data_IF_884693999132
#
_entry.id   IF_884693999132
#
_cell.length_a   1.000
_cell.length_b   1.000
_cell.length_c   1.000
_cell.angle_alpha   90.00
_cell.angle_beta   90.00
_cell.angle_gamma   90.00
#
_symmetry.space_group_name_H-M   'P 1'
#
loop_
_entity.id
_entity.type
_entity.pdbx_description
1 polymer ?
#
# COMPACT_ATOMS: atom_id res chain seq x y z
N UNK A 1 23.07 -18.39 59.02
CA UNK A 1 21.84 -17.83 58.81
C UNK A 1 22.06 -16.71 57.83
N UNK A 2 21.66 -17.17 56.83
CA UNK A 2 20.48 -16.75 55.86
C UNK A 2 20.74 -14.94 55.94
N UNK A 3 20.09 -13.99 54.94
CA UNK A 3 19.98 -15.22 53.62
C UNK A 3 20.29 -13.58 52.46
N UNK A 4 21.63 -14.21 51.21
CA UNK A 4 21.67 -13.38 50.18
C UNK A 4 20.62 -13.40 48.97
N UNK A 5 19.78 -12.59 49.09
CA UNK A 5 18.80 -12.65 47.94
C UNK A 5 19.35 -11.73 46.76
N UNK A 6 20.07 -12.31 46.03
CA UNK A 6 20.24 -12.27 44.22
C UNK A 6 18.77 -11.95 43.93
N UNK A 7 18.68 -10.38 43.37
CA UNK A 7 17.17 -9.75 42.73
C UNK A 7 18.62 -10.19 41.23
N UNK A 8 18.30 -10.93 40.47
CA UNK A 8 18.49 -11.10 38.80
C UNK A 8 17.66 -9.85 38.14
N UNK A 9 17.86 -8.70 38.31
CA UNK A 9 17.02 -8.10 37.60
C UNK A 9 17.47 -8.17 35.82
N UNK A 10 16.71 -8.91 35.46
CA UNK A 10 16.98 -8.72 33.34
C UNK A 10 16.95 -7.61 32.82
N UNK A 11 17.70 -6.57 32.62
CA UNK A 11 17.23 -5.16 32.60
C UNK A 11 17.53 -5.15 30.94
N UNK A 12 16.90 -6.40 30.25
CA UNK A 12 16.44 -6.16 28.77
C UNK A 12 14.83 -6.46 28.74
N UNK A 13 14.39 -6.06 29.67
CA UNK A 13 12.89 -6.13 29.85
C UNK A 13 12.02 -4.33 29.74
N UNK A 14 12.90 -3.54 29.76
CA UNK A 14 12.06 -2.28 29.58
C UNK A 14 13.04 -1.10 28.77
N UNK A 15 13.45 -1.60 27.34
CA UNK A 15 13.66 -0.42 26.48
C UNK A 15 12.61 -0.96 24.96
N UNK A 16 11.66 0.23 25.09
CA UNK A 16 11.38 -0.26 23.15
C UNK A 16 12.44 0.24 22.64
N UNK A 17 13.21 -0.08 21.89
CA UNK A 17 14.24 0.18 20.93
C UNK A 17 13.77 0.13 19.63
N UNK A 18 12.89 1.20 19.19
CA UNK A 18 12.48 1.22 17.97
C UNK A 18 13.24 2.60 17.95
N UNK A 19 14.56 2.31 17.64
CA UNK A 19 15.75 3.01 17.20
C UNK A 19 15.72 3.24 15.42
N UNK A 20 15.44 4.37 15.05
CA UNK A 20 15.16 4.59 13.24
C UNK A 20 15.93 5.92 12.91
N UNK A 21 17.23 6.23 12.91
CA UNK A 21 17.66 7.07 12.13
C UNK A 21 18.11 7.21 10.38
N UNK A 22 16.53 7.31 9.96
CA UNK A 22 16.85 8.02 8.76
C UNK A 22 16.08 9.35 8.56
N UNK A 23 16.49 10.59 9.08
CA UNK A 23 15.76 11.91 8.49
C UNK A 23 17.31 12.87 7.17
N UNK A 24 16.80 12.53 6.28
CA UNK A 24 17.38 13.98 5.25
C UNK A 24 17.06 13.29 3.83
N UNK A 25 16.73 11.98 3.59
CA UNK A 25 17.40 11.56 1.94
C UNK A 25 15.90 11.17 1.56
N UNK A 26 14.72 11.17 2.39
CA UNK A 26 13.11 10.80 2.23
C UNK A 26 12.52 12.06 1.81
N UNK A 27 12.84 13.66 1.71
CA UNK A 27 11.92 14.90 1.33
C UNK A 27 12.69 15.11 -0.48
N UNK A 28 13.43 14.62 -1.13
CA UNK A 28 14.36 15.03 -2.35
C UNK A 28 13.69 13.81 -3.40
N UNK A 29 13.95 12.37 -2.42
CA UNK A 29 14.60 10.70 -3.36
C UNK A 29 13.10 11.07 -3.46
N UNK A 30 12.01 10.70 -2.89
CA UNK A 30 10.58 10.74 -3.89
C UNK A 30 10.15 11.77 -5.08
N UNK A 31 11.30 12.77 -5.25
CA UNK A 31 10.88 13.88 -6.39
C UNK A 31 12.08 13.42 -7.37
N UNK A 32 13.24 12.88 -7.05
CA UNK A 32 13.99 13.02 -8.16
C UNK A 32 14.59 11.77 -8.68
N UNK A 33 14.20 10.70 -8.44
CA UNK A 33 15.04 9.27 -9.00
C UNK A 33 13.69 8.41 -9.60
N UNK A 34 12.63 9.32 -9.94
CA UNK A 34 12.02 8.46 -10.97
C UNK A 34 12.21 8.30 -12.51
N UNK A 35 12.73 8.12 -13.27
CA UNK A 35 13.22 8.15 -14.71
C UNK A 35 14.34 7.04 -14.94
N UNK A 36 14.76 6.53 -14.19
CA UNK A 36 15.58 5.24 -14.75
C UNK A 36 15.87 3.91 -13.65
N UNK A 37 14.73 3.30 -13.72
CA UNK A 37 14.27 1.86 -13.25
C UNK A 37 13.27 1.44 -14.08
N UNK A 38 14.29 0.50 -15.34
CA UNK A 38 12.76 -0.61 -15.80
C UNK A 38 12.22 -1.98 -14.33
N UNK A 39 10.40 -1.03 -14.24
CA UNK A 39 10.06 -1.40 -13.76
C UNK A 39 9.90 -2.93 -14.13
N UNK A 40 10.35 -3.79 -13.94
CA UNK A 40 10.02 -5.26 -14.57
C UNK A 40 8.89 -5.91 -13.32
N UNK A 41 7.44 -5.27 -13.60
CA UNK A 41 6.36 -5.33 -12.89
C UNK A 41 5.85 -6.95 -13.42
N UNK A 42 5.88 -8.06 -12.56
CA UNK A 42 5.04 -8.80 -11.87
C UNK A 42 4.23 -9.04 -11.46
N UNK A 43 3.43 -7.37 -11.35
CA UNK A 43 2.26 -6.73 -11.41
C UNK A 43 1.10 -7.85 -12.42
N UNK A 44 0.12 -8.07 -11.77
CA UNK A 44 -0.44 -8.84 -13.12
C UNK A 44 -0.77 -7.42 -14.01
N UNK A 45 0.05 -8.00 -14.97
CA UNK A 45 -0.32 -6.91 -15.90
C UNK A 45 -1.91 -6.14 -16.33
N UNK A 46 -1.58 -4.75 -16.32
CA UNK A 46 -2.77 -4.24 -16.67
C UNK A 46 -3.37 -4.66 -17.34
N UNK A 47 -5.58 -4.87 -17.10
CA UNK A 47 -5.73 -5.72 -18.12
C UNK A 47 -6.14 -4.10 -18.75
N UNK A 48 -5.86 -3.70 -20.12
CA UNK A 48 -6.13 -3.10 -21.04
C UNK A 48 -7.57 -3.28 -21.97
N UNK A 49 -8.47 -2.83 -21.74
CA UNK A 49 -9.53 -2.49 -22.55
C UNK A 49 -9.88 -2.62 -23.68
N UNK A 50 -10.48 -2.96 -24.76
CA UNK A 50 -10.98 -2.71 -25.95
C UNK A 50 -12.61 -2.43 -26.02
N UNK A 51 -12.55 -1.99 -27.39
CA UNK A 51 -14.17 -1.90 -27.43
C UNK A 51 -15.00 -3.25 -27.41
N UNK A 52 -16.37 -3.72 -26.76
CA UNK A 52 -16.51 -5.06 -26.29
C UNK A 52 -16.40 -6.00 -25.62
N UNK A 53 -15.49 -5.28 -24.87
CA UNK A 53 -15.08 -5.98 -23.38
C UNK A 53 -15.96 -5.73 -22.45
N UNK A 54 -15.82 -6.56 -21.32
CA UNK A 54 -16.77 -6.00 -20.14
C UNK A 54 -16.21 -5.80 -18.97
N UNK A 55 -16.31 -4.51 -18.10
CA UNK A 55 -15.97 -4.15 -16.89
C UNK A 55 -17.44 -4.41 -16.17
N UNK A 56 -17.53 -5.35 -15.31
CA UNK A 56 -18.57 -5.63 -13.93
C UNK A 56 -19.69 -6.23 -15.01
N UNK A 57 -21.07 -5.73 -15.02
CA UNK A 57 -22.30 -6.37 -15.84
C UNK A 57 -22.01 -5.36 -17.02
N UNK A 58 -20.95 -4.25 -17.66
CA UNK A 58 -21.06 -3.34 -18.68
C UNK A 58 -20.16 -3.84 -19.76
N UNK A 59 -20.53 -2.92 -21.04
CA UNK A 59 -19.70 -3.16 -22.29
C UNK A 59 -18.94 -2.11 -22.39
N UNK A 60 -17.54 -1.92 -22.54
CA UNK A 60 -16.71 -0.88 -23.34
C UNK A 60 -17.73 -0.51 -24.53
N UNK A 61 -17.50 0.94 -24.93
CA UNK A 61 -18.54 1.41 -25.91
C UNK A 61 -17.27 2.23 -26.73
N UNK A 62 -16.41 2.12 -26.35
CA UNK A 62 -15.17 2.89 -27.00
C UNK A 62 -13.73 3.30 -26.45
N UNK A 63 -12.56 2.64 -26.90
CA UNK A 63 -11.61 2.57 -26.02
C UNK A 63 -10.94 3.18 -25.99
N UNK A 64 -9.55 3.73 -25.44
CA UNK A 64 -8.48 4.57 -25.23
C UNK A 64 -7.78 4.38 -26.91
N UNK A 65 -7.77 5.53 -27.48
CA UNK A 65 -6.98 5.94 -28.48
C UNK A 65 -6.39 7.39 -29.18
N UNK A 66 -5.15 7.44 -28.67
CA UNK A 66 -4.24 8.55 -29.01
C UNK A 66 -4.50 8.56 -30.37
N UNK A 67 -4.34 8.35 -31.32
CA UNK A 67 -4.65 8.26 -32.37
C UNK A 67 -5.72 8.83 -33.45
N UNK A 68 -7.13 8.62 -32.04
CA UNK A 68 -8.46 8.83 -33.06
C UNK A 68 -8.99 10.04 -33.73
N UNK A 69 -9.42 9.45 -34.94
CA UNK A 69 -9.93 10.81 -35.90
C UNK A 69 -11.29 10.89 -35.81
N UNK A 70 -11.03 12.29 -35.36
CA UNK A 70 -12.81 12.46 -35.68
C UNK A 70 -14.10 13.08 -36.67
N UNK A 71 -14.44 11.85 -36.70
CA UNK A 71 -14.98 11.39 -38.34
C UNK A 71 -15.38 12.48 -39.13
N UNK A 72 -15.85 13.73 -38.61
CA UNK A 72 -16.38 14.90 -39.23
C UNK A 72 -15.23 15.32 -39.66
N UNK A 73 -14.41 16.15 -38.48
CA UNK A 73 -13.45 17.04 -39.11
C UNK A 73 -11.99 16.63 -39.61
N UNK A 74 -11.95 15.17 -39.32
CA UNK A 74 -10.41 14.58 -39.92
C UNK A 74 -9.30 14.76 -39.08
N UNK A 75 -9.26 15.35 -38.24
CA UNK A 75 -8.20 15.81 -37.19
C UNK A 75 -8.17 14.69 -36.02
N UNK A 76 -6.94 14.80 -35.43
CA UNK A 76 -6.64 13.55 -34.54
C UNK A 76 -6.71 14.19 -32.90
N UNK A 77 -7.88 13.67 -32.00
CA UNK A 77 -8.65 14.02 -31.15
C UNK A 77 -8.55 12.80 -30.37
N UNK A 78 -7.42 12.85 -29.54
CA UNK A 78 -6.77 11.96 -28.31
C UNK A 78 -7.97 11.75 -27.86
N UNK A 79 -8.45 10.55 -27.30
CA UNK A 79 -9.47 9.67 -26.46
C UNK A 79 -8.84 8.98 -25.38
N UNK A 80 -8.37 9.59 -24.10
CA UNK A 80 -7.45 9.58 -23.06
C UNK A 80 -8.19 8.87 -22.00
N UNK A 81 -9.68 8.22 -22.23
CA UNK A 81 -10.69 7.29 -21.46
C UNK A 81 -10.96 6.32 -22.08
N UNK A 82 -11.80 5.46 -21.22
CA UNK A 82 -12.25 4.17 -21.56
C UNK A 82 -13.57 3.91 -21.41
N UNK A 83 -14.62 4.21 -22.39
CA UNK A 83 -16.26 4.77 -22.18
C UNK A 83 -16.96 3.27 -21.65
N UNK A 84 -17.55 3.09 -20.49
CA UNK A 84 -18.48 1.85 -20.44
C UNK A 84 -19.74 2.51 -20.39
N UNK A 85 -20.43 1.94 -21.30
CA UNK A 85 -21.49 2.00 -21.66
C UNK A 85 -22.72 1.61 -20.48
N UNK A 86 -22.66 2.49 -19.33
CA UNK A 86 -23.52 2.69 -18.07
C UNK A 86 -25.12 3.21 -18.08
N UNK A 87 -26.11 2.88 -18.04
CA UNK A 87 -27.69 3.87 -17.76
C UNK A 87 -27.37 4.68 -16.78
N UNK A 88 -28.29 5.87 -17.06
CA UNK A 88 -28.43 6.81 -16.11
C UNK A 88 -28.68 6.60 -14.78
N UNK A 89 -28.51 7.35 -13.83
CA UNK A 89 -28.03 6.78 -12.22
C UNK A 89 -27.47 5.47 -11.93
N UNK A 90 -26.57 5.00 -12.96
CA UNK A 90 -25.51 3.98 -12.37
C UNK A 90 -24.65 4.42 -11.42
N UNK A 91 -24.95 3.56 -9.91
CA UNK A 91 -24.19 4.11 -8.71
C UNK A 91 -22.94 3.75 -9.08
N UNK A 92 -22.25 5.09 -8.87
CA UNK A 92 -20.63 4.91 -8.84
C UNK A 92 -20.22 4.39 -7.12
N UNK A 93 -19.63 3.62 -6.54
CA UNK A 93 -19.62 3.36 -5.50
C UNK A 93 -18.05 3.24 -4.81
N UNK A 94 -17.88 4.12 -3.93
CA UNK A 94 -16.58 4.05 -3.35
C UNK A 94 -15.80 2.42 -3.31
N UNK A 95 -14.34 1.95 -3.57
CA UNK A 95 -14.08 0.95 -3.27
C UNK A 95 -13.05 0.79 -2.02
N UNK A 96 -12.55 2.36 -1.85
CA UNK A 96 -11.90 2.38 -0.62
C UNK A 96 -12.42 3.78 0.14
N UNK A 97 -11.60 4.36 0.73
CA UNK A 97 -12.03 5.69 1.53
C UNK A 97 -11.42 6.57 0.27
N UNK A 98 -12.30 7.50 -0.16
CA UNK A 98 -11.88 8.34 -1.46
C UNK A 98 -11.88 9.94 -1.12
N UNK A 99 -11.42 11.20 -1.58
CA UNK A 99 -11.76 12.57 -1.66
C UNK A 99 -11.74 12.72 -2.88
N UNK A 100 -13.08 13.26 -3.28
CA UNK A 100 -13.71 13.51 -3.95
C UNK A 100 -14.36 14.82 -4.84
N UNK A 101 -13.78 15.54 -5.73
CA UNK A 101 -14.00 16.65 -6.46
C UNK A 101 -14.93 17.02 -7.49
N UNK A 102 -15.90 18.04 -7.81
CA UNK A 102 -16.41 17.52 -8.54
C UNK A 102 -16.67 19.19 -9.37
N UNK A 103 -16.62 18.98 -10.55
CA UNK A 103 -17.20 20.35 -11.39
C UNK A 103 -17.87 20.44 -12.70
N UNK A 104 -18.60 21.21 -13.48
CA UNK A 104 -19.23 20.90 -14.54
C UNK A 104 -18.26 21.39 -15.72
N UNK A 105 -17.49 20.65 -16.30
CA UNK A 105 -16.99 20.60 -17.72
C UNK A 105 -17.68 21.13 -18.66
N UNK A 106 -17.80 22.15 -19.60
CA UNK A 106 -18.51 22.52 -20.58
C UNK A 106 -17.96 22.51 -21.68
N UNK A 107 -16.72 21.62 -21.78
CA UNK A 107 -16.25 21.55 -23.38
C UNK A 107 -16.52 20.01 -24.00
N UNK A 108 -17.24 19.34 -22.80
CA UNK A 108 -17.64 17.81 -23.65
C UNK A 108 -17.47 17.34 -21.72
N UNK A 109 -16.98 17.42 -20.89
CA UNK A 109 -17.12 16.28 -20.25
C UNK A 109 -18.09 16.37 -19.01
N UNK A 110 -18.78 16.98 -19.22
CA UNK A 110 -20.28 17.49 -18.59
C UNK A 110 -19.89 17.96 -16.91
N UNK A 111 -20.55 16.90 -16.42
CA UNK A 111 -20.52 16.37 -14.78
C UNK A 111 -19.14 16.01 -14.26
N UNK A 112 -18.42 16.30 -13.61
CA UNK A 112 -17.28 15.49 -13.37
C UNK A 112 -17.23 15.00 -12.18
N UNK A 113 -16.38 13.59 -11.80
CA UNK A 113 -16.17 13.63 -10.27
C UNK A 113 -14.53 13.38 -10.96
N UNK A 114 -13.34 14.25 -9.77
CA UNK A 114 -12.00 13.43 -9.61
C UNK A 114 -12.02 12.84 -8.41
N UNK A 115 -11.51 11.81 -8.47
CA UNK A 115 -11.24 10.76 -7.41
C UNK A 115 -9.87 10.43 -6.95
N UNK A 116 -9.41 10.41 -5.96
CA UNK A 116 -8.39 10.35 -5.66
C UNK A 116 -8.24 9.58 -4.09
N UNK A 117 -8.54 8.38 -4.39
CA UNK A 117 -8.35 6.97 -3.26
C UNK A 117 -7.24 6.57 -2.33
N UNK A 118 -7.79 6.17 -1.32
CA UNK A 118 -6.75 6.11 -0.40
C UNK A 118 -5.44 4.64 -0.79
N UNK A 119 -6.00 4.05 -1.99
CA UNK A 119 -5.50 2.80 -2.82
C UNK A 119 -5.64 3.14 -3.72
N UNK A 120 -4.78 2.92 -5.35
CA UNK A 120 -4.87 2.57 -6.58
C UNK A 120 -4.77 4.10 -7.14
N UNK A 121 -5.10 4.57 -8.36
CA UNK A 121 -4.47 5.28 -9.03
C UNK A 121 -5.72 6.61 -8.99
N UNK A 122 -5.81 7.98 -8.83
CA UNK A 122 -6.55 9.00 -9.13
C UNK A 122 -6.97 8.76 -10.68
N UNK A 123 -8.77 9.49 -10.66
CA UNK A 123 -9.44 8.77 -11.61
C UNK A 123 -10.13 10.42 -11.89
N UNK A 124 -10.54 10.46 -13.09
CA UNK A 124 -11.68 11.25 -13.25
C UNK A 124 -12.85 10.54 -14.21
N UNK A 125 -14.21 10.95 -13.97
CA UNK A 125 -15.27 10.41 -14.26
C UNK A 125 -15.89 11.17 -14.42
N UNK A 126 -16.41 10.92 -16.37
CA UNK A 126 -17.06 12.09 -16.86
C UNK A 126 -18.63 12.09 -16.89
N UNK A 127 -19.36 12.72 -17.79
CA UNK A 127 -20.94 12.29 -18.16
C UNK A 127 -21.54 11.75 -17.04
N UNK A 128 -21.63 12.44 -15.98
CA UNK A 128 -21.85 11.99 -14.70
C UNK A 128 -23.53 12.29 -14.56
N UNK A 129 -24.07 12.37 -14.45
CA UNK A 129 -25.63 12.70 -14.09
C UNK A 129 -25.93 13.89 -12.26
N UNK A 130 -24.96 13.02 -11.22
CA UNK A 130 -24.91 13.35 -10.22
C UNK A 130 -23.69 13.42 -9.40
N UNK A 131 -22.95 14.42 -9.33
CA UNK A 131 -21.35 14.10 -8.02
C UNK A 131 -21.91 15.07 -6.86
N UNK A 132 -21.10 14.85 -5.67
CA UNK A 132 -21.02 15.80 -4.51
C UNK A 132 -20.15 15.54 -4.02
N UNK A 133 -19.22 16.75 -3.58
CA UNK A 133 -17.91 17.10 -3.23
C UNK A 133 -18.25 16.02 -1.62
N UNK A 134 -16.93 15.64 -1.55
CA UNK A 134 -16.39 14.93 0.00
C UNK A 134 -15.27 13.87 0.49
N UNK A 135 -15.25 13.56 1.15
CA UNK A 135 -14.67 12.22 1.60
C UNK A 135 -15.80 11.04 2.23
N UNK A 136 -15.56 9.99 0.82
CA UNK A 136 -16.60 8.63 1.21
C UNK A 136 -16.35 7.80 1.73
N UNK A 137 -16.53 7.24 2.20
CA UNK A 137 -16.16 5.73 2.71
C UNK A 137 -16.15 4.63 1.86
N UNK A 138 -15.67 3.08 1.93
CA UNK A 138 -15.92 1.96 1.24
C UNK A 138 -16.99 1.22 1.58
N UNK A 139 -18.28 1.64 0.28
CA UNK A 139 -19.42 1.25 -0.19
C UNK A 139 -20.43 2.31 -0.27
N UNK A 140 -20.01 3.12 -0.09
CA UNK A 140 -20.56 4.81 -0.17
C UNK A 140 -20.66 4.97 -1.63
N UNK A 141 -22.41 5.26 -1.85
CA UNK A 141 -22.30 5.64 -3.53
C UNK A 141 -21.86 7.43 -3.04
N UNK A 142 -20.93 7.58 -4.24
CA UNK A 142 -20.38 9.10 -4.26
C UNK A 142 -21.16 9.91 -5.93
N UNK A 143 -20.96 9.16 -6.82
CA UNK A 143 -21.66 9.54 -8.04
C UNK A 143 -22.51 8.71 -8.67
N UNK A 144 -23.27 9.71 -9.81
CA UNK A 144 -24.17 8.41 -10.48
C UNK A 144 -23.73 9.20 -11.91
N UNK A 145 -23.24 8.23 -12.75
CA UNK A 145 -23.60 7.67 -14.53
C UNK A 145 -24.50 8.61 -15.11
N UNK A 146 -24.22 9.55 -16.15
CA UNK A 146 -25.08 9.63 -16.83
C UNK A 146 -25.23 10.22 -18.28
N UNK A 147 -25.45 11.42 -18.61
CA UNK A 147 -25.24 11.48 -20.29
C UNK A 147 -25.25 13.36 -20.19
N UNK A 148 -24.49 13.74 -19.46
CA UNK A 148 -23.98 15.27 -19.29
C UNK A 148 -23.25 15.64 -20.51
N UNK A 149 -22.68 16.82 -20.74
CA UNK A 149 -21.80 17.35 -21.34
C UNK A 149 -22.18 16.65 -23.23
N UNK A 150 -20.91 16.78 -23.72
CA UNK A 150 -21.13 15.77 -25.43
C UNK A 150 -21.11 15.01 -25.31
N UNK A 151 -21.78 14.00 -25.85
CA UNK A 151 -22.12 12.79 -26.14
C UNK A 151 -22.87 12.28 -26.81
N UNK A 152 -23.24 10.81 -27.59
CA UNK A 152 -24.21 9.95 -28.05
C UNK A 152 -25.36 9.25 -27.27
N UNK A 153 -24.94 9.16 -26.01
CA UNK A 153 -26.27 8.41 -24.52
C UNK A 153 -25.53 8.54 -23.86
N UNK A 154 -25.86 7.83 -22.76
CA UNK A 154 -25.47 7.12 -21.47
C UNK A 154 -24.60 6.61 -21.50
N UNK A 155 -23.34 6.85 -20.88
CA UNK A 155 -22.10 6.72 -20.69
C UNK A 155 -21.05 7.03 -19.21
N UNK A 156 -20.23 5.99 -18.73
CA UNK A 156 -18.93 6.45 -18.11
C UNK A 156 -17.82 6.52 -18.53
N UNK A 157 -17.58 7.58 -19.01
CA UNK A 157 -15.70 7.73 -19.63
C UNK A 157 -15.53 7.99 -18.14
N UNK A 158 -14.49 7.02 -18.34
CA UNK A 158 -13.12 6.85 -16.84
C UNK A 158 -11.78 7.37 -17.59
N UNK A 159 -11.35 8.10 -16.43
CA UNK A 159 -10.00 8.39 -17.27
C UNK A 159 -8.81 8.41 -15.64
N UNK A 160 -7.68 7.75 -16.05
CA UNK A 160 -6.90 8.47 -15.18
C UNK A 160 -5.98 9.61 -15.23
N UNK A 161 -5.89 10.41 -14.15
CA UNK A 161 -5.21 11.94 -14.15
C UNK A 161 -4.36 12.31 -15.01
N UNK A 162 -3.29 10.98 -14.31
CA UNK A 162 -1.89 11.19 -15.39
C UNK A 162 -2.10 11.32 -16.64
N UNK A 163 -3.24 10.74 -17.31
CA UNK A 163 -3.40 10.61 -18.81
C UNK A 163 -3.03 9.11 -19.08
N UNK A 164 -2.35 8.54 -18.76
CA UNK A 164 -2.37 6.71 -18.75
C UNK A 164 -3.37 6.24 -19.13
N UNK A 165 -3.23 5.13 -19.73
CA UNK A 165 -4.30 4.15 -20.26
C UNK A 165 -4.92 3.65 -18.90
N UNK A 166 -6.44 3.75 -18.82
CA UNK A 166 -7.06 2.61 -17.92
C UNK A 166 -7.22 1.29 -18.14
N UNK A 167 -6.65 0.76 -17.28
CA UNK A 167 -7.23 -0.90 -17.30
C UNK A 167 -8.46 -0.97 -16.37
N UNK A 168 -8.47 -2.12 -16.44
CA UNK A 168 -9.96 -2.87 -15.99
C UNK A 168 -9.92 -2.67 -14.30
N UNK A 169 -9.02 -2.93 -13.92
CA UNK A 169 -8.38 -2.73 -12.14
C UNK A 169 -8.76 -1.26 -11.90
N UNK A 170 -7.97 0.20 -12.63
CA UNK A 170 -8.89 1.38 -12.69
C UNK A 170 -10.15 1.86 -12.62
N UNK A 171 -11.16 0.75 -13.50
CA UNK A 171 -12.50 1.13 -13.52
C UNK A 171 -13.67 0.28 -12.42
N UNK A 172 -13.33 -1.06 -13.03
CA UNK A 172 -14.11 -1.96 -12.14
C UNK A 172 -14.26 -2.02 -10.55
N UNK A 173 -13.71 -1.16 -9.79
CA UNK A 173 -13.91 -0.74 -8.49
C UNK A 173 -14.78 0.20 -7.82
N UNK A 174 -14.88 1.00 -9.13
CA UNK A 174 -15.90 1.86 -8.91
C UNK A 174 -17.27 1.92 -9.57
N UNK A 175 -17.32 1.11 -10.13
CA UNK A 175 -18.67 -0.10 -10.65
C UNK A 175 -19.43 -1.12 -9.77
N UNK A 176 -18.46 -1.70 -8.54
CA UNK A 176 -18.60 -2.22 -8.40
C UNK A 176 -18.84 -2.62 -6.42
N UNK A 177 -17.81 -1.65 -5.93
CA UNK A 177 -17.64 -1.29 -5.16
C UNK A 177 -16.62 -2.20 -4.21
N UNK A 178 -15.74 -2.91 -5.51
CA UNK A 178 -14.73 -3.79 -4.88
C UNK A 178 -13.52 -3.52 -5.26
N UNK A 179 -12.43 -3.14 -4.57
CA UNK A 179 -11.36 -3.97 -5.08
C UNK A 179 -10.99 -5.55 -5.38
N UNK A 180 -10.03 -5.29 -6.40
CA UNK A 180 -9.85 -6.76 -7.14
C UNK A 180 -9.27 -7.68 -6.43
N UNK A 181 -9.65 -9.04 -5.77
CA UNK A 181 -8.73 -9.40 -4.99
C UNK A 181 -7.67 -9.46 -4.96
N UNK A 182 -6.88 -9.01 -4.03
CA UNK A 182 -5.58 -9.11 -3.15
C UNK A 182 -5.11 -10.56 -3.70
N UNK A 183 -4.52 -10.99 -4.57
CA UNK A 183 -4.13 -12.31 -4.27
C UNK A 183 -2.40 -12.21 -2.96
N UNK A 184 -2.79 -11.88 -1.66
CA UNK A 184 -1.93 -11.96 -0.78
C UNK A 184 -2.49 -12.92 0.15
N UNK A 185 -0.76 -13.56 0.53
CA UNK A 185 -0.66 -14.42 1.46
C UNK A 185 -1.04 -13.57 2.92
N UNK A 186 -0.47 -12.21 3.16
CA UNK A 186 -0.49 -11.60 4.44
C UNK A 186 -1.96 -10.36 3.80
N UNK A 187 -3.15 -10.78 5.36
CA UNK A 187 -4.59 -9.88 5.45
C UNK A 187 -3.64 -8.52 6.06
N UNK A 188 -4.45 -7.29 5.94
CA UNK A 188 -3.80 -6.36 6.97
C UNK A 188 -3.78 -6.19 8.01
N UNK A 189 -4.88 -7.07 8.82
CA UNK A 189 -4.36 -7.44 10.28
C UNK A 189 -2.97 -8.46 10.51
N UNK A 190 -2.63 -9.32 9.62
CA UNK A 190 -1.10 -10.17 9.53
C UNK A 190 -0.07 -8.30 9.71
N UNK A 191 -0.27 -7.59 9.00
CA UNK A 191 0.95 -6.73 8.58
C UNK A 191 0.40 -5.84 10.22
N UNK A 192 -0.90 -5.29 10.13
CA UNK A 192 -0.90 -4.89 12.13
C UNK A 192 -0.11 -5.32 13.09
N UNK A 193 -0.45 -6.48 12.95
CA UNK A 193 0.00 -7.37 13.78
C UNK A 193 1.72 -7.78 14.03
N UNK A 194 1.84 -8.10 12.85
CA UNK A 194 3.30 -8.84 13.03
C UNK A 194 4.32 -7.70 12.96
N UNK A 195 3.83 -6.36 12.15
CA UNK A 195 4.97 -5.42 11.99
C UNK A 195 4.86 -4.03 13.55
N UNK A 196 3.61 -4.39 13.62
CA UNK A 196 3.10 -3.48 15.35
C UNK A 196 3.77 -4.18 16.57
N UNK A 197 3.81 -5.77 16.29
CA UNK A 197 4.76 -6.01 17.45
C UNK A 197 6.72 -5.83 17.22
N UNK A 198 6.89 -6.12 16.19
CA UNK A 198 8.46 -5.41 16.01
C UNK A 198 8.59 -4.34 16.10
N UNK A 199 7.38 -3.36 16.06
CA UNK A 199 7.80 -1.79 16.40
C UNK A 199 7.77 -1.44 17.95
N UNK A 200 6.99 -3.03 18.38
CA UNK A 200 6.80 -2.69 20.08
C UNK A 200 5.42 -2.04 20.26
N UNK A 201 4.14 -1.41 18.79
CA UNK A 201 3.19 -0.84 19.22
C UNK A 201 2.19 -1.20 19.30
N UNK A 202 2.21 -2.83 19.42
CA UNK A 202 1.06 -3.99 19.53
C UNK A 202 2.11 -4.73 20.27
N UNK A 203 1.28 -5.46 21.35
CA UNK A 203 1.96 -6.81 22.26
C UNK A 203 1.63 -8.41 21.24
N UNK A 204 1.84 -9.11 22.06
CA UNK A 204 2.02 -10.78 21.52
C UNK A 204 -0.19 -10.92 21.30
N UNK A 205 -0.73 -10.21 21.85
CA UNK A 205 -2.34 -10.56 21.09
C UNK A 205 -2.57 -9.26 20.13
N UNK A 206 -2.15 -8.81 19.90
CA UNK A 206 -2.28 -7.42 18.56
C UNK A 206 -2.72 -6.42 19.41
N UNK A 207 -3.16 -6.26 20.69
CA UNK A 207 -3.79 -5.37 21.30
C UNK A 207 -2.82 -4.09 20.97
N UNK A 208 -3.01 -2.65 21.31
CA UNK A 208 -2.28 -1.46 21.54
C UNK A 208 -1.77 -1.26 22.67
N UNK A 209 -0.10 -1.32 22.69
CA UNK A 209 0.27 -0.66 23.56
C UNK A 209 0.65 1.16 23.64
N UNK A 210 1.03 1.43 24.89
CA UNK A 210 0.71 2.74 24.84
C UNK A 210 1.59 3.52 24.00
N UNK A 211 2.81 3.18 23.08
CA UNK A 211 3.79 3.60 21.89
C UNK A 211 2.67 3.70 20.50
N UNK A 212 1.70 2.96 20.59
CA UNK A 212 0.77 3.32 19.57
C UNK A 212 0.10 4.31 19.75
N UNK A 213 -0.43 5.04 20.88
CA UNK A 213 -0.94 6.39 21.13
C UNK A 213 -0.46 7.23 20.65
N UNK A 214 1.33 7.35 20.51
CA UNK A 214 2.41 8.44 20.56
C UNK A 214 3.48 7.88 21.05
N UNK A 215 4.57 8.38 20.64
CA UNK A 215 6.02 8.08 21.00
C UNK A 215 6.94 8.94 20.62
N UNK A 216 7.41 9.29 21.22
CA UNK A 216 8.50 10.48 20.50
C UNK A 216 9.96 9.38 20.17
N UNK A 217 11.10 9.41 18.85
CA UNK A 217 11.89 9.01 18.51
C UNK A 217 13.04 10.07 19.20
N UNK A 218 14.25 8.81 20.04
CA UNK A 218 14.79 9.55 20.64
C UNK A 218 15.96 9.86 19.82
N UNK A 219 16.37 9.11 18.60
CA UNK A 219 17.02 9.14 17.38
C UNK A 219 17.20 10.98 16.36
N UNK A 220 15.64 11.20 16.24
CA UNK A 220 14.98 12.40 15.52
C UNK A 220 14.05 13.31 15.94
N UNK A 221 13.70 12.63 17.02
CA UNK A 221 12.98 13.76 17.77
C UNK A 221 11.53 13.92 17.63
N UNK A 222 11.25 12.63 15.89
CA UNK A 222 9.60 12.56 15.78
C UNK A 222 8.68 12.05 16.17
N UNK A 223 7.68 12.40 16.52
CA UNK A 223 6.47 11.93 17.02
C UNK A 223 5.66 10.93 16.15
N UNK A 224 5.81 9.55 16.42
CA UNK A 224 5.20 8.51 15.74
C UNK A 224 3.92 8.14 16.28
N UNK A 225 2.91 7.50 15.50
CA UNK A 225 1.73 7.47 15.87
C UNK A 225 0.98 6.36 15.36
N UNK A 226 0.73 4.98 15.68
CA UNK A 226 -0.35 4.22 14.87
C UNK A 226 0.51 2.82 15.51
N UNK A 227 0.49 1.39 14.52
CA UNK A 227 1.00 0.61 14.73
C UNK A 227 2.42 0.46 14.06
N UNK A 228 2.38 1.23 12.92
CA UNK A 228 3.91 0.87 12.25
C UNK A 228 4.92 2.09 12.52
N UNK A 229 4.47 2.95 13.69
CA UNK A 229 5.34 4.07 14.17
C UNK A 229 5.58 5.12 12.99
N UNK A 230 4.29 5.67 12.58
CA UNK A 230 3.99 6.49 11.34
C UNK A 230 4.43 7.96 11.83
N UNK A 231 5.59 8.33 10.50
CA UNK A 231 6.30 9.50 10.95
C UNK A 231 5.48 11.52 10.24
N UNK A 232 4.46 10.53 9.53
CA UNK A 232 4.41 11.61 8.17
C UNK A 232 3.02 12.66 8.87
N UNK A 233 3.21 13.18 9.80
CA UNK A 233 1.58 13.91 10.49
C UNK A 233 0.68 13.14 10.37
N UNK A 234 -0.02 12.44 10.62
CA UNK A 234 -1.51 11.67 10.93
C UNK A 234 -2.14 12.56 12.32
N UNK A 235 -3.38 12.42 11.94
CA UNK A 235 -4.60 13.42 12.96
C UNK A 235 -4.96 12.44 13.92
N UNK A 236 -4.53 10.79 14.31
CA UNK A 236 -5.07 9.72 14.28
C UNK A 236 -4.41 8.57 13.97
N UNK A 237 -3.94 7.64 15.51
CA UNK A 237 -3.69 6.70 15.21
C UNK A 237 -3.77 5.25 13.71
N UNK A 238 -5.39 5.66 13.76
CA UNK A 238 -6.01 4.83 12.26
C UNK A 238 -5.70 6.05 11.30
N UNK A 239 -5.87 6.97 11.50
CA UNK A 239 -5.10 7.39 10.35
C UNK A 239 -3.56 6.92 9.57
N UNK A 240 -2.45 6.97 10.70
CA UNK A 240 -1.44 6.69 10.62
C UNK A 240 -1.61 5.34 9.88
N UNK A 241 -1.95 4.22 10.49
CA UNK A 241 -2.16 2.93 10.29
C UNK A 241 -2.73 2.55 8.61
N UNK A 242 -4.02 3.58 8.56
CA UNK A 242 -4.19 3.43 6.76
C UNK A 242 -3.78 4.07 6.05
N UNK A 243 -2.46 5.13 6.47
CA UNK A 243 -1.54 5.80 5.33
C UNK A 243 -0.26 4.87 4.92
N UNK A 244 0.12 4.22 6.11
CA UNK A 244 1.12 3.50 6.27
C UNK A 244 0.62 2.34 5.24
N UNK A 245 -0.26 1.15 5.65
CA UNK A 245 -0.57 0.60 5.39
C UNK A 245 -0.86 0.66 3.71
N UNK A 246 -1.35 1.69 3.17
CA UNK A 246 -0.99 1.86 1.62
C UNK A 246 0.30 1.55 1.46
N UNK A 247 1.17 2.77 1.90
CA UNK A 247 2.23 2.30 1.62
C UNK A 247 2.98 1.05 1.38
N UNK A 248 2.91 0.33 2.56
CA UNK A 248 3.22 -0.84 2.62
C UNK A 248 2.69 -2.35 1.29
N UNK A 249 1.86 -1.62 1.05
CA UNK A 249 0.87 -2.96 0.18
C UNK A 249 1.16 -2.07 -1.60
N UNK A 250 1.77 -0.66 -1.77
CA UNK A 250 2.89 -0.30 -2.34
C UNK A 250 3.67 -1.40 -2.87
N UNK A 251 4.76 -1.26 -1.86
CA UNK A 251 5.99 -2.23 -1.69
C UNK A 251 6.28 -2.83 -1.59
N UNK A 252 4.89 -4.06 -1.04
CA UNK A 252 4.44 -5.62 -1.78
C UNK A 252 4.22 -5.92 -3.26
N UNK A 253 3.59 -5.02 -3.54
CA UNK A 253 3.81 -5.14 -5.16
C UNK A 253 5.03 -5.54 -5.71
N UNK A 254 5.52 -3.92 -5.51
CA UNK A 254 6.97 -4.24 -6.32
C UNK A 254 8.30 -5.29 -5.30
N UNK A 255 7.84 -5.91 -4.20
CA UNK A 255 9.05 -6.78 -3.61
C UNK A 255 8.28 -7.90 -4.01
N UNK A 256 6.90 -8.72 -4.68
CA UNK A 256 6.59 -9.62 -5.27
C UNK A 256 6.72 -9.72 -6.67
N UNK A 257 6.96 -9.03 -6.90
CA UNK A 257 7.64 -8.71 -8.55
C UNK A 257 9.01 -9.13 -8.50
N UNK A 258 9.93 -8.54 -7.64
CA UNK A 258 11.63 -9.21 -7.56
C UNK A 258 11.16 -10.50 -7.10
N UNK A 259 10.33 -10.70 -6.48
CA UNK A 259 10.99 -11.87 -5.57
C UNK A 259 10.51 -13.06 -6.89
N UNK A 260 9.11 -12.81 -7.72
CA UNK A 260 8.94 -13.94 -9.21
C UNK A 260 9.93 -13.40 -10.54
N UNK A 261 10.81 -12.18 -10.32
CA UNK A 261 11.48 -12.26 -11.49
C UNK A 261 13.00 -13.17 -11.18
N UNK A 262 13.07 -13.21 -9.69
CA UNK A 262 14.64 -13.61 -9.38
C UNK A 262 14.02 -15.09 -8.80
N UNK A 263 13.41 -15.74 -8.62
CA UNK A 263 13.07 -17.09 -8.01
C UNK A 263 11.93 -17.71 -8.85
N UNK A 264 10.96 -16.75 -9.65
CA UNK A 264 9.83 -17.45 -10.74
C UNK A 264 9.05 -17.65 -9.64
N UNK A 265 8.44 -17.34 -8.87
CA UNK A 265 7.63 -17.39 -7.53
C UNK A 265 7.47 -16.24 -6.70
N UNK A 266 6.61 -16.07 -6.64
CA UNK A 266 6.20 -14.77 -5.48
C UNK A 266 6.85 -15.03 -3.59
N UNK A 267 7.40 -14.57 -2.71
CA UNK A 267 7.59 -14.97 -1.36
C UNK A 267 6.91 -15.49 -0.59
N UNK A 268 7.34 -16.46 0.16
CA UNK A 268 6.07 -17.00 1.39
C UNK A 268 5.56 -16.04 2.35
N UNK A 269 4.81 -16.35 2.88
CA UNK A 269 4.13 -15.36 3.96
C UNK A 269 4.82 -15.00 5.22
N UNK A 270 5.82 -16.01 5.56
CA UNK A 270 7.25 -15.36 6.36
C UNK A 270 8.04 -14.73 6.14
N UNK A 271 8.42 -15.22 4.56
CA UNK A 271 9.31 -14.27 4.18
C UNK A 271 8.75 -12.66 3.49
N UNK A 272 7.25 -12.47 3.09
CA UNK A 272 7.05 -11.07 2.70
C UNK A 272 6.61 -10.43 4.02
N UNK A 273 6.65 -10.86 5.00
CA UNK A 273 5.89 -9.99 6.50
C UNK A 273 7.47 -9.44 6.99
N UNK A 274 8.64 -10.78 6.66
CA UNK A 274 9.94 -9.92 7.12
C UNK A 274 10.43 -8.94 6.06
N UNK A 275 10.03 -8.96 4.79
CA UNK A 275 10.52 -8.21 3.42
C UNK A 275 9.63 -6.56 3.85
N UNK A 276 8.49 -6.77 4.56
CA UNK A 276 7.61 -5.69 4.50
C UNK A 276 8.16 -4.92 6.03
N UNK A 277 8.18 -5.86 6.74
CA UNK A 277 8.92 -5.18 8.26
C UNK A 277 10.09 -3.92 7.96
N UNK A 278 11.02 -4.74 7.39
CA UNK A 278 12.56 -4.36 7.04
C UNK A 278 12.43 -2.86 6.36
N UNK A 279 11.28 -2.77 5.14
CA UNK A 279 11.25 -1.79 4.36
C UNK A 279 9.88 -1.02 5.19
N UNK A 280 9.39 -1.04 5.95
CA UNK A 280 8.58 -0.01 7.21
C UNK A 280 9.92 0.32 8.05
N UNK A 281 10.88 -0.50 8.11
CA UNK A 281 12.07 0.07 9.22
C UNK A 281 13.21 0.95 8.26
N UNK A 282 13.28 0.56 7.16
CA UNK A 282 14.46 1.07 6.28
C UNK A 282 14.06 0.87 4.64
N UNK A 283 12.89 1.65 4.13
CA UNK A 283 12.74 1.27 2.95
C UNK A 283 14.04 0.73 1.72
N UNK A 284 14.93 1.56 1.52
CA UNK A 284 16.18 0.78 0.91
C UNK A 284 16.65 -0.48 1.37
N UNK A 285 16.41 -0.53 2.71
CA UNK A 285 16.96 -2.41 2.71
C UNK A 285 16.07 -3.09 2.72
N UNK A 286 14.49 -2.75 2.69
CA UNK A 286 13.90 -3.59 2.04
C UNK A 286 13.72 -4.12 0.76
N UNK A 287 14.09 -2.55 0.15
CA UNK A 287 14.09 -2.29 -1.56
C UNK A 287 15.32 -3.82 -2.07
N UNK A 288 16.27 -3.46 -0.71
CA UNK A 288 17.82 -4.72 -1.40
C UNK A 288 17.15 -6.24 -0.58
N UNK A 289 16.81 -6.46 0.10
CA UNK A 289 16.65 -7.52 0.55
C UNK A 289 16.51 -8.95 0.02
N UNK A 290 15.87 -8.86 -1.45
CA UNK A 290 15.42 -9.74 -1.99
C UNK A 290 16.82 -10.16 -2.84
N UNK A 291 17.36 -9.04 -3.35
CA UNK A 291 18.98 -9.49 -3.69
C UNK A 291 19.92 -10.12 -2.67
N UNK A 292 19.18 -10.23 -1.66
CA UNK A 292 20.09 -11.21 0.10
C UNK A 292 19.65 -12.72 -0.23
N UNK A 293 17.93 -12.51 -0.22
CA UNK A 293 17.52 -13.91 0.04
C UNK A 293 18.07 -15.13 -1.18
N UNK A 294 18.42 -16.17 -0.43
CA UNK A 294 18.58 -17.28 -1.32
C UNK A 294 17.84 -18.07 -2.17
N UNK A 295 16.10 -18.11 -1.30
CA UNK A 295 14.87 -18.45 -2.60
C UNK A 295 13.89 -17.30 -1.83
N UNK A 296 12.52 -18.05 -2.63
CA UNK A 296 11.34 -17.24 -2.13
C UNK A 296 10.91 -17.84 -0.79
N UNK A 297 11.03 -18.92 -0.32
CA UNK A 297 10.95 -19.29 0.77
C UNK A 297 12.00 -19.93 1.98
N UNK A 298 12.78 -18.86 1.73
CA UNK A 298 13.63 -19.28 3.13
C UNK A 298 13.27 -19.40 4.14
N UNK A 299 14.21 -19.71 5.00
CA UNK A 299 14.34 -20.04 6.68
C UNK A 299 14.14 -19.11 7.37
N UNK A 300 14.35 -19.03 8.38
CA UNK A 300 14.14 -17.77 9.73
C UNK A 300 15.30 -17.29 9.60
N UNK A 301 16.80 -17.90 9.91
CA UNK A 301 17.90 -17.45 10.12
C UNK A 301 18.63 -17.27 8.43
N UNK A 302 17.85 -17.52 7.38
CA UNK A 302 18.39 -16.95 6.14
C UNK A 302 17.02 -15.75 5.47
N UNK A 303 16.49 -15.42 6.58
CA UNK A 303 15.78 -14.16 6.87
C UNK A 303 16.72 -12.93 7.89
N UNK A 304 17.18 -13.58 8.65
CA UNK A 304 17.80 -12.47 9.47
C UNK A 304 19.21 -12.10 8.36
N UNK A 305 19.44 -13.15 8.35
CA UNK A 305 20.88 -12.96 7.57
C UNK A 305 20.76 -11.90 6.21
N UNK A 306 19.98 -12.25 5.49
CA UNK A 306 19.37 -11.65 4.33
C UNK A 306 19.18 -10.33 4.76
N UNK A 307 18.32 -10.05 5.50
CA UNK A 307 17.94 -8.71 6.49
C UNK A 307 19.11 -7.89 6.97
N UNK A 308 20.21 -8.37 7.86
CA UNK A 308 21.30 -7.62 7.95
C UNK A 308 22.52 -7.33 6.73
N UNK A 309 22.43 -8.16 6.13
CA UNK A 309 23.26 -8.08 4.45
C UNK A 309 22.72 -7.17 3.87
N UNK A 310 20.91 -6.08 3.85
CA UNK A 310 20.40 -5.62 3.40
C UNK A 310 21.10 -3.74 4.02
N UNK A 311 21.60 -3.92 4.82
CA UNK A 311 22.11 -2.73 5.30
C UNK A 311 23.88 -2.26 5.07
N UNK A 312 24.22 -3.31 3.84
CA UNK A 312 25.55 -3.15 3.34
C UNK A 312 25.56 -1.88 1.98
N UNK A 313 25.66 -0.86 1.99
CA UNK A 313 26.03 -0.13 1.03
C UNK A 313 26.28 -0.69 -0.16
N UNK A 314 25.70 -1.15 -1.16
CA UNK A 314 26.05 -2.48 -2.38
C UNK A 314 27.79 -1.41 -2.77
N UNK A 315 28.14 -0.29 -3.07
CA UNK A 315 28.96 0.67 -3.74
C UNK A 315 30.48 0.18 -3.13
N UNK A 316 30.24 0.26 -1.76
CA UNK A 316 31.77 0.61 -1.20
C UNK A 316 31.53 -0.71 -0.21
N UNK A 317 30.67 -1.69 0.36
CA UNK A 317 30.22 -3.10 1.23
C UNK A 317 30.20 -2.20 2.48
N UNK A 318 30.24 -1.13 3.12
CA UNK A 318 30.26 -0.61 4.86
C UNK A 318 28.60 -0.70 5.09
N UNK A 319 28.72 -0.94 6.19
CA UNK A 319 27.39 -0.93 7.14
C UNK A 319 26.92 0.39 7.13
N UNK A 320 25.45 0.53 6.29
CA UNK A 320 24.76 2.30 6.83
C UNK A 320 24.11 1.63 7.27
N UNK A 321 23.96 1.77 8.88
CA UNK A 321 22.75 1.58 9.78
C UNK A 321 22.93 2.62 10.65
N UNK A 322 22.93 3.89 10.73
CA UNK A 322 23.29 4.45 11.83
C UNK A 322 22.36 4.68 12.54
N UNK A 323 21.17 4.09 12.71
CA UNK A 323 20.10 4.08 13.47
C UNK A 323 20.58 2.71 14.63
N UNK A 324 21.44 1.43 14.14
CA UNK A 324 22.01 0.68 14.85
C UNK A 324 23.44 0.93 15.06
N UNK A 325 23.86 2.27 15.25
CA UNK A 325 24.86 2.42 15.63
C UNK A 325 26.67 1.96 14.56
N UNK A 326 26.07 1.85 13.35
CA UNK A 326 26.49 1.16 12.28
C UNK A 326 27.58 0.03 12.73
N UNK A 327 27.07 -0.54 14.15
CA UNK A 327 27.53 -2.03 14.41
C UNK A 327 26.97 -3.39 14.10
N UNK A 328 28.08 -4.11 13.35
CA UNK A 328 27.11 -5.54 12.60
C UNK A 328 26.51 -6.19 13.65
N UNK A 329 27.12 -6.11 15.02
CA UNK A 329 26.55 -7.04 15.69
C UNK A 329 25.18 -6.58 16.42
N UNK A 330 25.26 -5.32 16.61
CA UNK A 330 23.48 -4.71 16.85
C UNK A 330 22.95 -4.52 15.51
N UNK A 331 23.26 -4.66 14.62
CA UNK A 331 22.00 -4.84 13.65
C UNK A 331 21.95 -6.32 13.48
N UNK A 332 22.30 -7.17 13.45
CA UNK A 332 22.35 -8.28 13.45
C UNK A 332 20.83 -8.79 14.63
N UNK A 333 21.35 -7.96 15.93
CA UNK A 333 20.48 -8.35 16.69
C UNK A 333 19.07 -8.13 16.80
N UNK A 334 19.29 -6.80 16.27
CA UNK A 334 17.81 -6.11 15.91
C UNK A 334 17.22 -7.28 14.86
N UNK A 335 17.90 -6.88 13.68
CA UNK A 335 16.97 -7.66 12.23
C UNK A 335 16.99 -9.35 13.58
N UNK A 336 17.74 -9.89 14.14
CA UNK A 336 17.19 -11.09 15.05
C UNK A 336 15.74 -11.01 15.67
N UNK A 337 15.54 -10.07 16.20
CA UNK A 337 14.76 -9.75 17.17
C UNK A 337 13.40 -9.51 16.58
N UNK A 338 13.54 -9.00 15.35
CA UNK A 338 12.36 -8.37 14.39
C UNK A 338 11.66 -9.32 13.71
N UNK A 339 12.15 -10.10 13.69
CA UNK A 339 12.25 -11.25 12.48
C UNK A 339 11.46 -12.46 13.36
N UNK A 340 12.03 -12.66 14.73
CA UNK A 340 11.46 -12.89 16.01
C UNK A 340 10.04 -12.78 15.72
N UNK A 341 9.66 -11.18 16.17
CA UNK A 341 8.42 -10.84 16.57
C UNK A 341 7.55 -11.34 15.47
N UNK A 342 7.96 -10.71 13.93
CA UNK A 342 6.86 -10.82 12.97
C UNK A 342 6.20 -12.77 12.20
N UNK A 343 7.58 -13.26 12.29
CA UNK A 343 7.37 -14.57 12.33
C UNK A 343 6.31 -15.20 13.66
N UNK A 344 6.45 -15.00 14.61
CA UNK A 344 5.87 -15.30 15.99
C UNK A 344 3.83 -14.82 15.55
N UNK A 345 4.21 -13.74 15.02
CA UNK A 345 2.78 -13.17 14.96
C UNK A 345 1.77 -13.84 13.75
N UNK A 346 2.59 -14.25 12.82
CA UNK A 346 2.24 -14.94 11.36
C UNK A 346 1.72 -16.38 11.51
N UNK A 347 2.54 -16.86 12.02
CA UNK A 347 2.35 -18.42 12.46
C UNK A 347 1.01 -18.43 13.54
N UNK A 348 0.76 -17.41 15.07
CA UNK A 348 -0.37 -17.45 15.22
C UNK A 348 -1.08 -17.33 14.62
N UNK A 349 -2.13 -18.69 14.21
CA UNK A 349 -3.64 -18.62 13.24
C UNK A 349 -4.28 -17.32 14.53
N UNK A 350 -5.20 -16.00 13.88
CA UNK A 350 -5.61 -15.38 15.06
C UNK A 350 -6.93 -16.47 15.18
N UNK A 351 -7.48 -17.24 15.03
CA UNK A 351 -8.87 -18.06 14.64
C UNK A 351 -9.59 -18.55 15.88
N UNK A 352 -8.96 -18.07 17.47
CA UNK A 352 -9.38 -18.49 18.99
C UNK A 352 -9.99 -17.73 19.43
N UNK A 353 -10.08 -16.66 19.41
CA UNK A 353 -11.03 -15.73 20.85
C UNK A 353 -11.87 -14.36 20.07
N UNK A 354 -12.46 -14.70 18.94
CA UNK A 354 -13.84 -14.06 19.17
C UNK A 354 -14.89 -15.42 19.61
N UNK A 355 -15.28 -15.26 21.46
CA UNK A 355 -16.08 -15.75 21.93
C UNK A 355 -17.12 -16.13 21.42
N UNK A 356 -18.07 -16.63 20.96
CA UNK A 356 -19.73 -16.84 20.98
C UNK A 356 -20.02 -16.37 21.85
N UNK A 357 -20.05 -15.01 22.34
CA UNK A 357 -21.14 -14.25 23.23
C UNK A 357 -22.62 -14.14 22.56
N UNK A 358 -23.40 -15.46 23.09
CA UNK A 358 -24.66 -15.06 22.75
C UNK A 358 -24.91 -14.28 23.41
N UNK A 359 -25.69 -12.76 23.10
CA UNK A 359 -26.62 -11.57 23.62
C UNK A 359 -28.01 -12.57 23.93
N UNK A 360 -28.81 -12.47 24.97
CA UNK A 360 -29.90 -13.20 25.04
C UNK A 360 -31.00 -12.35 24.94
#
# INVERSE_FOLDING_TARGET
MQLAIRTNLNFYRLVPLALMLWPMANVIADYALSPLFLQSAISREPIYLSKGDRVADYEVSSDYDLARVHPVSGTVEPHYGIDVATPTGTKLIAPTVIEVRCWYDINGGGEVAEVIPSEGDAMQLLHLSTCVDGIYKTGDTFALTGASGIGTGAHLDARRLDKAEPSKQNIEPYLTGKLPPRNTELSDLDLVCSIGAAEGTRDSNCQPTAAYRGHTDPGNGADNLGSFSYQHRASTPEDADRRQLTRLRQAEADLQGQAVDKFGQPLSKPALGAALDLWNQSPQAGESLIDHLPSAKPTSGQIIKARSQSYLDPATGQLDAPGLGNDAAQVEADQSRRTGEVLYQLERNPDRSIGSERIP
#
